data_IF_673531256483
#
_entry.id   IF_673531256483
#
_cell.length_a   1.000
_cell.length_b   1.000
_cell.length_c   1.000
_cell.angle_alpha   90.00
_cell.angle_beta   90.00
_cell.angle_gamma   90.00
#
_symmetry.space_group_name_H-M   'P 1'
#
loop_
_entity.id
_entity.type
_entity.pdbx_description
1 polymer ?
#
# COMPACT_ATOMS: atom_id res chain seq x y z
N UNK A 1 -24.77 9.68 -4.62
CA UNK A 1 -24.12 9.03 -5.87
C UNK A 1 -23.18 7.99 -5.09
N UNK A 2 -23.30 7.03 -5.71
CA UNK A 2 -22.04 5.77 -5.69
C UNK A 2 -20.35 6.39 -5.48
N UNK A 3 -19.04 6.09 -4.43
CA UNK A 3 -17.93 6.78 -5.03
C UNK A 3 -17.50 5.50 -5.30
N UNK A 4 -16.18 5.87 -5.80
CA UNK A 4 -15.23 5.05 -5.94
C UNK A 4 -13.98 6.23 -5.11
N UNK A 5 -12.97 4.81 -4.25
CA UNK A 5 -12.45 4.97 -3.56
C UNK A 5 -10.86 4.73 -4.81
N UNK A 6 -10.27 5.47 -4.92
CA UNK A 6 -8.98 5.14 -5.81
C UNK A 6 -7.33 5.02 -5.15
N UNK A 7 -7.48 5.08 -4.21
CA UNK A 7 -6.12 4.87 -2.99
C UNK A 7 -6.44 5.15 -1.74
N UNK A 8 -6.43 3.71 -1.47
CA UNK A 8 -6.65 3.66 0.17
C UNK A 8 -5.61 2.68 0.85
N UNK A 9 -5.08 3.08 1.77
CA UNK A 9 -4.17 1.41 2.25
C UNK A 9 -4.69 0.74 3.19
N UNK A 10 -5.22 -0.29 3.47
CA UNK A 10 -5.34 -1.28 4.36
C UNK A 10 -3.96 -1.72 5.42
N UNK A 11 -3.62 -1.71 6.72
CA UNK A 11 -2.40 -1.86 7.46
C UNK A 11 -3.24 -3.21 8.21
N UNK A 12 -2.30 -4.06 8.20
CA UNK A 12 -2.74 -5.39 9.38
C UNK A 12 -1.86 -5.14 10.23
N UNK A 13 -0.41 -4.58 9.41
CA UNK A 13 0.37 -3.83 10.90
C UNK A 13 1.33 -2.93 10.38
N UNK A 14 2.04 -2.03 11.30
CA UNK A 14 2.79 -0.99 10.98
C UNK A 14 4.43 -1.41 11.08
N UNK A 15 5.01 -2.17 9.72
CA UNK A 15 6.34 -2.80 9.32
C UNK A 15 7.05 -1.99 8.45
N UNK A 16 6.91 -0.95 8.14
CA UNK A 16 7.77 -0.60 7.32
C UNK A 16 9.31 -0.47 7.43
N UNK A 17 10.11 -0.18 6.53
CA UNK A 17 11.68 0.05 6.36
C UNK A 17 12.10 0.83 5.41
N UNK A 18 12.49 2.11 5.81
CA UNK A 18 13.22 2.55 5.13
C UNK A 18 15.08 3.44 5.34
N UNK A 19 15.48 3.68 4.53
CA UNK A 19 16.62 4.82 4.99
C UNK A 19 17.04 5.26 6.88
N UNK A 20 16.00 5.38 7.13
CA UNK A 20 15.56 5.47 8.70
C UNK A 20 15.19 4.51 9.71
N UNK A 21 15.95 3.13 8.84
CA UNK A 21 15.31 2.21 9.81
C UNK A 21 14.04 1.46 9.51
N UNK A 22 13.82 1.05 11.16
CA UNK A 22 12.26 0.26 10.73
C UNK A 22 10.96 0.72 11.07
N UNK A 23 10.37 0.85 10.81
CA UNK A 23 8.93 1.52 11.59
C UNK A 23 8.14 0.86 12.72
N UNK A 24 8.03 1.32 14.11
CA UNK A 24 7.24 0.41 14.93
C UNK A 24 6.24 1.24 15.22
N UNK A 25 5.13 1.09 15.92
CA UNK A 25 3.92 1.55 16.42
C UNK A 25 4.36 1.66 17.71
N UNK A 26 3.94 3.04 18.10
CA UNK A 26 3.60 3.54 19.51
C UNK A 26 1.57 3.78 19.66
N UNK A 27 1.06 3.00 19.29
CA UNK A 27 -0.16 3.33 19.38
C UNK A 27 -0.76 4.68 19.31
N UNK A 28 -2.30 4.56 19.24
CA UNK A 28 -2.93 5.81 18.44
C UNK A 28 -2.57 6.43 17.37
N UNK A 29 -2.24 5.55 16.31
CA UNK A 29 -2.28 5.51 15.23
C UNK A 29 -0.44 6.25 14.86
N UNK A 30 0.25 6.42 16.11
CA UNK A 30 1.30 6.85 15.89
C UNK A 30 2.28 6.06 15.49
N UNK A 31 3.45 6.25 15.08
CA UNK A 31 4.67 5.02 15.08
C UNK A 31 6.11 5.92 14.62
N UNK A 32 6.88 5.24 15.36
CA UNK A 32 8.33 5.57 15.71
C UNK A 32 8.98 5.16 14.14
N UNK A 33 10.66 5.70 13.53
CA UNK A 33 11.69 5.01 12.99
C UNK A 33 12.67 5.34 14.04
N UNK A 34 13.68 4.16 13.58
CA UNK A 34 14.68 4.18 14.37
C UNK A 34 15.63 4.92 14.86
N UNK A 35 15.66 6.08 13.87
CA UNK A 35 16.06 7.10 13.97
C UNK A 35 15.53 8.29 15.34
N UNK A 36 14.37 7.77 15.24
CA UNK A 36 13.28 8.38 16.61
C UNK A 36 12.40 9.78 16.30
N UNK A 37 12.57 9.43 14.67
CA UNK A 37 11.34 10.58 14.39
C UNK A 37 10.27 9.68 14.17
N UNK A 38 8.96 10.19 15.26
CA UNK A 38 8.07 9.92 15.21
C UNK A 38 6.95 10.55 13.94
N UNK A 39 5.85 9.56 13.61
CA UNK A 39 4.86 10.14 12.65
C UNK A 39 4.02 9.89 13.23
N UNK A 40 2.54 10.21 12.55
CA UNK A 40 1.02 10.25 12.96
C UNK A 40 0.72 9.27 11.34
N UNK A 41 0.54 8.29 11.44
CA UNK A 41 0.67 7.23 10.21
C UNK A 41 -1.20 7.01 10.11
N UNK A 42 -2.47 6.58 10.86
CA UNK A 42 -3.66 6.81 11.09
C UNK A 42 -3.92 7.77 11.35
N UNK A 43 -5.49 8.48 10.70
CA UNK A 43 -5.92 9.48 11.79
C UNK A 43 -6.50 9.05 12.85
N UNK A 44 -7.08 10.12 13.57
CA UNK A 44 -7.83 9.57 14.57
C UNK A 44 -9.06 9.61 14.94
N UNK A 45 -9.44 7.98 15.73
CA UNK A 45 -10.74 6.82 15.15
C UNK A 45 -10.61 5.99 14.19
N UNK A 46 -9.31 5.95 13.35
CA UNK A 46 -8.96 4.99 12.47
C UNK A 46 -8.26 4.10 12.67
N UNK A 47 -7.47 3.66 14.06
CA UNK A 47 -6.93 2.78 13.99
C UNK A 47 -5.83 3.19 15.09
N UNK A 48 -5.14 2.06 15.38
CA UNK A 48 -3.97 1.85 16.86
C UNK A 48 -3.22 1.34 16.39
N UNK A 49 -2.67 0.39 15.70
CA UNK A 49 -1.39 -0.16 15.46
C UNK A 49 -1.62 -0.70 14.04
N UNK A 50 -3.01 -0.69 13.79
CA UNK A 50 -3.61 -1.52 12.55
C UNK A 50 -4.75 -0.54 11.80
N UNK A 51 -5.67 -0.40 10.64
CA UNK A 51 -6.33 -0.33 9.18
C UNK A 51 -6.97 -1.25 8.77
N UNK A 52 -7.68 -2.37 9.46
CA UNK A 52 -7.74 -3.63 8.94
C UNK A 52 -9.34 -2.90 7.81
N UNK A 53 -9.28 -4.30 7.32
CA UNK A 53 -10.84 -4.25 6.49
C UNK A 53 -12.06 -4.11 7.23
N UNK A 54 -12.10 -4.60 8.19
CA UNK A 54 -13.54 -4.57 9.38
C UNK A 54 -13.23 -2.83 9.74
N UNK A 55 -12.42 -2.15 9.92
CA UNK A 55 -12.67 -0.75 10.12
C UNK A 55 -13.17 -0.26 9.25
N UNK A 56 -12.49 -0.36 8.03
CA UNK A 56 -12.61 0.74 6.73
C UNK A 56 -14.20 0.60 6.16
N UNK A 57 -14.78 -1.29 6.19
CA UNK A 57 -16.11 -1.31 5.85
C UNK A 57 -17.03 -0.46 6.14
N UNK A 58 -17.49 -0.09 7.76
CA UNK A 58 -17.93 1.03 8.33
C UNK A 58 -18.13 2.59 7.19
N UNK A 59 -16.95 2.80 7.14
CA UNK A 59 -16.30 3.99 6.53
C UNK A 59 -16.69 4.51 5.00
N UNK A 60 -16.83 3.09 4.11
CA UNK A 60 -17.38 3.09 3.20
C UNK A 60 -18.52 3.38 3.32
N UNK A 61 -19.29 2.44 3.79
CA UNK A 61 -21.27 2.91 4.18
C UNK A 61 -21.21 3.83 4.23
N UNK A 62 -20.62 4.78 5.59
CA UNK A 62 -21.14 6.38 5.97
C UNK A 62 -20.60 7.21 4.71
N UNK A 63 -19.74 6.37 3.75
CA UNK A 63 -19.27 7.55 2.67
C UNK A 63 -19.90 7.51 1.35
N UNK A 64 -20.61 6.31 1.62
CA UNK A 64 -21.46 5.83 0.40
C UNK A 64 -20.10 5.59 -1.04
N UNK A 65 -19.01 4.81 -0.53
CA UNK A 65 -18.17 4.32 -0.79
C UNK A 65 -18.36 3.01 -1.67
N UNK A 66 -18.63 2.67 -2.96
CA UNK A 66 -19.08 1.72 -3.26
C UNK A 66 -17.66 0.32 -3.40
N UNK A 67 -16.92 1.15 -4.24
CA UNK A 67 -15.59 0.09 -4.70
C UNK A 67 -13.66 0.56 -3.93
N UNK A 68 -13.06 0.40 -3.87
CA UNK A 68 -12.00 0.47 -3.24
C UNK A 68 -10.64 -0.06 -4.39
N UNK A 69 -10.04 0.71 -4.55
CA UNK A 69 -8.38 0.45 -4.65
C UNK A 69 -7.51 0.56 -3.85
N UNK A 70 -7.19 -1.09 -3.50
CA UNK A 70 -6.06 -1.60 -2.20
C UNK A 70 -4.74 -1.08 -2.90
N UNK A 71 -3.85 0.02 -2.34
CA UNK A 71 -2.86 0.49 -2.62
C UNK A 71 -1.87 -0.26 -1.28
N UNK A 72 -0.35 -0.50 -2.07
CA UNK A 72 0.69 -0.79 -0.88
C UNK A 72 1.70 0.61 -0.95
N UNK A 73 2.31 0.47 0.67
CA UNK A 73 3.21 1.65 0.78
C UNK A 73 4.31 1.39 1.45
N UNK A 74 5.83 1.49 1.06
CA UNK A 74 6.62 1.17 1.91
C UNK A 74 6.54 1.79 3.52
N UNK A 75 5.70 2.33 3.81
CA UNK A 75 5.80 2.75 5.27
C UNK A 75 4.90 2.01 5.64
N UNK A 76 4.20 0.57 6.12
CA UNK A 76 3.35 0.23 6.25
C UNK A 76 3.69 -1.76 6.17
N UNK A 77 5.25 -1.48 5.21
CA UNK A 77 5.70 -2.89 4.85
C UNK A 77 4.77 -3.09 3.80
N UNK A 78 5.34 -4.57 2.97
CA UNK A 78 4.55 -5.03 1.74
C UNK A 78 3.46 -6.18 2.59
N UNK A 79 2.36 -5.71 2.24
CA UNK A 79 0.55 -6.25 2.85
C UNK A 79 0.15 -6.76 1.59
N UNK A 80 0.85 -7.33 0.98
CA UNK A 80 0.40 -8.39 -0.24
C UNK A 80 -0.61 -9.56 0.36
N UNK A 81 -0.13 -10.29 0.89
CA UNK A 81 -1.05 -10.98 1.05
C UNK A 81 -1.89 -10.72 1.73
N UNK A 82 -1.62 -9.94 3.24
CA UNK A 82 -3.16 -9.13 3.31
C UNK A 82 -4.05 -8.43 2.49
N UNK A 83 -3.60 -7.98 1.88
CA UNK A 83 -4.34 -7.50 0.40
C UNK A 83 -4.95 -8.95 -0.37
N UNK A 84 -4.41 -9.65 -0.89
CA UNK A 84 -4.71 -10.61 -1.44
C UNK A 84 -6.11 -11.14 -0.53
N UNK A 85 -6.21 -11.57 0.94
CA UNK A 85 -6.87 -11.78 1.24
C UNK A 85 -8.21 -11.02 1.41
N UNK A 86 -8.46 -9.83 1.60
CA UNK A 86 -9.31 -9.21 1.33
C UNK A 86 -9.83 -9.01 -0.02
N UNK A 87 -9.00 -8.67 -0.94
CA UNK A 87 -9.81 -9.01 -2.45
C UNK A 87 -10.46 -10.34 -2.88
N UNK A 88 -9.86 -11.35 -2.26
CA UNK A 88 -10.53 -13.01 -2.22
C UNK A 88 -12.01 -12.82 -1.41
N UNK A 89 -11.86 -12.11 -0.52
CA UNK A 89 -12.92 -11.88 0.31
C UNK A 89 -14.30 -11.08 -0.15
N UNK A 90 -13.73 -10.08 -0.61
CA UNK A 90 -14.81 -9.13 -1.21
C UNK A 90 -14.68 -8.40 -2.40
N UNK A 91 -14.87 -9.43 -3.55
CA UNK A 91 -14.44 -9.78 -4.86
C UNK A 91 -14.96 -8.17 -5.67
N UNK A 92 -16.56 -8.19 -5.24
CA UNK A 92 -17.20 -7.12 -5.82
C UNK A 92 -16.65 -5.61 -5.29
N UNK A 93 -16.02 -5.44 -3.74
CA UNK A 93 -15.58 -4.57 -3.25
C UNK A 93 -14.30 -3.52 -3.50
N UNK A 94 -13.59 -4.54 -4.02
CA UNK A 94 -11.99 -4.14 -3.99
C UNK A 94 -10.99 -4.94 -5.31
N UNK A 95 -10.35 -4.24 -5.33
CA UNK A 95 -9.11 -4.53 -6.44
C UNK A 95 -8.02 -3.85 -5.63
N UNK A 96 -7.14 -5.29 -5.68
CA UNK A 96 -5.77 -4.61 -5.10
C UNK A 96 -4.37 -4.87 -6.35
N UNK A 97 -3.46 -3.50 -5.80
CA UNK A 97 -2.25 -3.37 -5.94
C UNK A 97 -1.47 -4.18 -5.11
N UNK A 98 -0.40 -5.04 -5.35
CA UNK A 98 0.57 -5.68 -5.10
C UNK A 98 1.68 -4.29 -5.15
N UNK A 99 2.43 -4.64 -4.07
CA UNK A 99 4.06 -4.30 -4.31
C UNK A 99 5.19 -5.31 -4.14
N UNK A 100 6.13 -5.14 -5.08
CA UNK A 100 7.46 -6.08 -5.08
C UNK A 100 8.65 -4.87 -5.24
N UNK A 101 10.01 -5.40 -5.00
CA UNK A 101 11.49 -4.94 -5.20
C UNK A 101 11.67 -5.23 -6.78
N UNK A 102 11.58 -4.39 -7.35
CA UNK A 102 11.82 -4.62 -8.65
C UNK A 102 12.77 -5.11 -9.38
N UNK A 103 14.29 -4.97 -8.33
CA UNK A 103 15.21 -5.47 -8.41
C UNK A 103 15.93 -6.82 -7.82
N UNK A 104 14.80 -7.28 -7.30
CA UNK A 104 15.07 -8.67 -6.49
C UNK A 104 15.15 -9.68 -7.34
N UNK A 105 16.21 -10.22 -7.00
CA UNK A 105 16.32 -11.68 -8.19
C UNK A 105 15.06 -12.73 -9.00
N UNK A 106 14.45 -12.66 -8.22
CA UNK A 106 12.95 -13.39 -8.39
C UNK A 106 11.61 -12.51 -8.80
N UNK A 107 11.89 -11.43 -8.84
CA UNK A 107 10.99 -10.25 -9.01
C UNK A 107 9.89 -10.87 -9.92
N UNK A 108 10.47 -10.99 -11.29
CA UNK A 108 9.14 -11.40 -12.09
C UNK A 108 8.35 -13.21 -12.03
N UNK A 109 9.04 -13.85 -11.08
CA UNK A 109 8.59 -15.01 -10.81
C UNK A 109 7.47 -14.66 -9.73
N UNK A 110 7.93 -13.58 -8.77
CA UNK A 110 6.89 -12.85 -7.90
C UNK A 110 5.63 -11.74 -8.72
N UNK A 111 6.19 -11.24 -9.00
CA UNK A 111 4.89 -10.42 -10.24
C UNK A 111 3.89 -11.39 -11.17
N UNK A 112 4.40 -12.73 -11.70
CA UNK A 112 4.06 -13.61 -12.38
C UNK A 112 2.85 -14.11 -11.45
N UNK A 113 3.48 -14.91 -10.04
CA UNK A 113 2.47 -15.40 -8.95
C UNK A 113 1.14 -14.33 -8.40
N UNK A 114 1.60 -13.04 -8.43
CA UNK A 114 0.54 -12.44 -7.78
C UNK A 114 -0.40 -11.69 -8.80
N UNK A 115 -0.40 -12.09 -10.77
CA UNK A 115 -1.23 -11.99 -11.44
C UNK A 115 -1.58 -12.88 -11.79
N UNK A 116 -1.16 -14.08 -11.99
CA UNK A 116 -1.88 -15.17 -12.59
C UNK A 116 -2.34 -15.91 -11.41
N UNK A 117 -2.12 -16.46 -10.13
CA UNK A 117 -2.29 -17.10 -9.40
C UNK A 117 -3.29 -16.39 -8.48
N UNK A 118 -2.81 -15.45 -7.85
CA UNK A 118 -3.60 -14.48 -6.91
C UNK A 118 -4.33 -13.35 -7.22
N UNK A 119 -4.23 -13.17 -8.79
CA UNK A 119 -5.67 -12.12 -9.62
C UNK A 119 -5.36 -10.71 -9.20
N UNK A 120 -4.58 -10.19 -8.39
CA UNK A 120 -4.00 -8.85 -8.57
C UNK A 120 -3.81 -8.16 -10.01
N UNK A 121 -4.63 -7.23 -10.34
CA UNK A 121 -4.90 -6.42 -11.21
C UNK A 121 -4.10 -4.79 -11.64
N UNK A 122 -3.20 -5.00 -10.63
CA UNK A 122 -2.03 -3.64 -10.55
C UNK A 122 -0.84 -4.09 -9.55
N UNK A 123 -0.05 -3.13 -9.95
CA UNK A 123 1.26 -3.10 -9.71
C UNK A 123 1.73 -1.90 -8.79
N UNK A 124 1.99 -1.53 -7.88
CA UNK A 124 2.40 -0.31 -7.36
C UNK A 124 4.08 0.05 -6.59
N UNK A 125 4.78 1.15 -7.36
CA UNK A 125 5.92 1.04 -7.13
C UNK A 125 5.90 2.41 -6.38
N UNK A 126 6.47 2.13 -5.24
CA UNK A 126 6.48 3.84 -4.36
C UNK A 126 7.98 4.16 -4.65
N UNK A 127 8.38 5.18 -5.08
CA UNK A 127 9.74 6.12 -5.60
C UNK A 127 9.35 7.22 -4.58
N UNK A 128 8.78 7.66 -3.55
CA UNK A 128 9.33 8.61 -2.74
C UNK A 128 9.61 8.40 -1.11
N UNK A 129 10.19 9.55 -0.74
CA UNK A 129 10.96 9.56 0.64
C UNK A 129 11.22 8.05 1.07
N UNK A 130 12.82 7.61 0.96
CA UNK A 130 13.13 6.62 1.63
C UNK A 130 12.53 5.05 1.26
N UNK A 131 11.25 5.46 0.06
CA UNK A 131 10.77 3.78 -0.35
C UNK A 131 11.75 3.14 -0.72
N UNK A 132 13.44 3.12 -0.79
CA UNK A 132 13.82 2.13 -0.92
C UNK A 132 14.23 1.43 -2.31
N UNK A 133 13.57 1.91 -3.33
CA UNK A 133 13.40 1.77 -4.56
C UNK A 133 14.55 2.70 -5.49
N UNK A 134 16.20 2.19 -4.88
CA UNK A 134 16.80 3.12 -5.55
C UNK A 134 17.22 2.49 -6.63
N UNK A 135 17.48 3.73 -7.51
CA UNK A 135 17.59 3.08 -8.79
C UNK A 135 16.76 2.78 -10.11
N UNK A 136 15.59 3.75 -9.71
CA UNK A 136 14.58 3.12 -10.30
C UNK A 136 14.48 3.90 -11.74
N UNK A 137 15.65 5.52 -11.48
CA UNK A 137 15.76 5.37 -13.05
C UNK A 137 16.55 4.83 -13.82
N UNK A 138 17.04 3.66 -13.39
CA UNK A 138 17.52 2.70 -14.00
C UNK A 138 16.68 1.59 -14.83
N UNK A 139 16.68 1.59 -15.91
CA UNK A 139 15.71 0.89 -17.01
C UNK A 139 15.17 -0.40 -16.32
N UNK A 140 13.90 -0.45 -16.05
CA UNK A 140 13.42 -0.87 -15.71
C UNK A 140 11.80 -1.71 -16.23
N UNK A 141 12.30 -3.30 -16.87
CA UNK A 141 11.46 -3.68 -17.72
C UNK A 141 10.41 -4.80 -17.38
N UNK A 142 9.39 -4.51 -17.37
CA UNK A 142 8.18 -5.67 -16.93
C UNK A 142 8.32 -6.57 -18.09
N UNK A 143 8.53 -7.85 -18.43
CA UNK A 143 8.13 -8.80 -19.57
C UNK A 143 6.61 -8.28 -19.96
N UNK A 144 6.75 -8.23 -21.31
CA UNK A 144 5.57 -8.02 -22.30
C UNK A 144 4.49 -8.62 -22.08
N UNK A 145 5.04 -9.94 -21.62
CA UNK A 145 3.76 -11.19 -21.56
C UNK A 145 2.96 -10.60 -20.36
N UNK A 146 3.20 -9.97 -19.06
CA UNK A 146 3.11 -9.65 -17.81
C UNK A 146 2.00 -8.28 -18.11
N UNK A 147 2.13 -7.70 -19.15
CA UNK A 147 1.81 -5.75 -19.19
C UNK A 147 0.29 -6.28 -19.40
N UNK A 148 -0.33 -7.07 -19.95
CA UNK A 148 -1.68 -7.10 -20.70
C UNK A 148 -2.44 -7.50 -19.25
N UNK A 149 -3.23 -6.42 -18.86
CA UNK A 149 -4.52 -5.99 -17.69
C UNK A 149 -4.11 -5.92 -16.66
N UNK A 150 -2.19 -5.50 -16.85
CA UNK A 150 -1.98 -4.79 -15.14
C UNK A 150 -1.92 -3.35 -15.21
N UNK A 151 -2.67 -2.93 -14.42
CA UNK A 151 -2.10 -1.16 -14.11
C UNK A 151 -0.81 -1.55 -13.10
N UNK A 152 0.17 -0.12 -13.76
CA UNK A 152 1.20 0.40 -13.26
C UNK A 152 0.64 1.40 -12.56
N UNK A 153 0.84 1.36 -11.52
CA UNK A 153 0.83 2.52 -10.28
C UNK A 153 2.14 3.10 -9.61
N UNK A 154 2.76 4.57 -10.38
CA UNK A 154 3.95 5.01 -9.69
C UNK A 154 3.45 5.90 -8.86
N UNK A 155 3.55 6.04 -7.66
CA UNK A 155 3.58 6.98 -6.66
C UNK A 155 4.78 7.67 -6.57
N UNK A 156 4.83 9.25 -6.69
CA UNK A 156 5.73 10.49 -6.51
C UNK A 156 5.18 11.52 -5.37
N UNK A 157 4.97 10.70 -4.43
CA UNK A 157 4.60 11.90 -3.10
C UNK A 157 5.46 12.76 -2.27
N UNK A 158 6.10 14.05 -2.41
CA UNK A 158 6.29 14.59 -1.32
C UNK A 158 4.86 14.48 -0.64
N UNK A 159 5.36 13.72 0.07
CA UNK A 159 4.61 13.71 2.04
C UNK A 159 4.34 15.03 2.85
N UNK A 160 3.86 16.26 2.16
CA UNK A 160 3.57 17.27 2.98
C UNK A 160 2.66 16.98 3.43
N UNK A 161 2.43 16.75 4.79
CA UNK A 161 1.04 16.55 5.67
C UNK A 161 0.15 18.09 5.85
N UNK A 162 -0.57 18.22 5.89
CA UNK A 162 -1.08 19.28 5.62
C UNK A 162 -1.21 19.72 7.45
N UNK A 163 -1.79 18.83 7.87
CA UNK A 163 -1.92 19.01 9.00
C UNK A 163 -1.47 19.02 10.42
N UNK A 164 -0.19 19.80 10.07
CA UNK A 164 0.70 20.56 10.92
C UNK A 164 0.20 21.66 11.71
N UNK A 165 -1.02 22.18 11.43
CA UNK A 165 -1.62 22.97 12.23
C UNK A 165 -3.04 22.77 12.11
N UNK A 166 -3.56 22.68 13.27
CA UNK A 166 -4.58 23.13 14.15
C UNK A 166 -4.80 22.59 15.63
#
# INVERSE_FOLDING_TARGET
MKKIEGHIHLIRAMAGSKGQGRLSPLGNGYAIWDDGEIIHLLPAGWGDDDFRVEKYLPIMAAENIEKAVLLQGTLNGYQNYYTYQVIKRYPDRFIGAFAVDPFAERAMAIVKRHVEELGFRAIKFEISQGGGLHGFHTPFRLDSDVRVGVGVIVCRHRISFPWAGM
#
